data_IF_139334021255
#
_entry.id   IF_139334021255
#
_cell.length_a   1.000
_cell.length_b   1.000
_cell.length_c   1.000
_cell.angle_alpha   90.00
_cell.angle_beta   90.00
_cell.angle_gamma   90.00
#
_symmetry.space_group_name_H-M   'P 1'
#
loop_
_entity.id
_entity.type
_entity.pdbx_description
1 polymer ?
#
# COMPACT_ATOMS: atom_id res chain seq x y z
N UNK A 1 -42.02 -30.84 -4.03
CA UNK A 1 -42.30 -30.19 -4.85
C UNK A 1 -44.00 -30.30 -5.13
N UNK A 2 -44.43 -29.38 -5.64
CA UNK A 2 -45.95 -29.57 -5.99
C UNK A 2 -46.30 -30.31 -6.82
N UNK A 3 -47.36 -30.75 -6.75
CA UNK A 3 -48.17 -32.28 -6.90
C UNK A 3 -48.02 -32.15 -8.80
N UNK A 4 -48.33 -30.77 -9.60
CA UNK A 4 -48.45 -30.70 -10.48
C UNK A 4 -47.24 -30.51 -11.48
N UNK A 5 -45.74 -30.53 -10.52
CA UNK A 5 -44.87 -31.03 -11.53
C UNK A 5 -44.48 -32.23 -11.62
N UNK A 6 -45.02 -33.73 -10.69
CA UNK A 6 -44.43 -34.47 -11.17
C UNK A 6 -45.64 -35.23 -11.98
N UNK A 7 -46.87 -34.57 -12.40
CA UNK A 7 -47.80 -34.66 -13.38
C UNK A 7 -47.32 -34.27 -14.96
N UNK A 8 -46.05 -33.37 -15.04
CA UNK A 8 -45.98 -33.21 -15.91
C UNK A 8 -44.59 -33.47 -16.64
N UNK A 9 -43.60 -34.56 -15.59
CA UNK A 9 -42.59 -35.61 -15.77
C UNK A 9 -43.40 -36.94 -16.21
N UNK A 10 -44.81 -37.19 -16.34
CA UNK A 10 -45.49 -38.18 -16.88
C UNK A 10 -45.50 -38.24 -18.45
N UNK A 11 -45.45 -36.76 -19.03
CA UNK A 11 -45.78 -36.83 -20.43
C UNK A 11 -44.45 -36.66 -21.00
N UNK A 12 -43.02 -36.88 -20.70
CA UNK A 12 -42.21 -36.81 -21.52
C UNK A 12 -42.13 -37.49 -22.64
N UNK A 13 -41.95 -36.88 -24.15
CA UNK A 13 -41.78 -37.47 -25.40
C UNK A 13 -40.31 -38.25 -25.08
N UNK A 14 -40.44 -39.76 -25.20
CA UNK A 14 -39.36 -40.68 -25.00
C UNK A 14 -39.20 -41.21 -26.74
N UNK A 15 -37.61 -40.94 -27.33
CA UNK A 15 -37.87 -41.85 -28.47
C UNK A 15 -36.75 -42.81 -28.55
N UNK A 16 -37.25 -43.92 -29.30
CA UNK A 16 -35.76 -44.69 -29.22
C UNK A 16 -34.96 -43.74 -30.43
N UNK A 17 -33.19 -44.29 -30.24
CA UNK A 17 -32.82 -44.20 -30.95
C UNK A 17 -31.64 -44.85 -31.12
N UNK A 18 -31.22 -45.34 -32.34
CA UNK A 18 -30.51 -46.19 -32.62
C UNK A 18 -29.07 -45.63 -33.05
N UNK A 19 -27.99 -45.86 -31.83
CA UNK A 19 -26.29 -45.40 -32.58
C UNK A 19 -26.09 -45.96 -33.79
N UNK A 20 -24.99 -45.01 -34.47
CA UNK A 20 -23.95 -46.14 -35.28
C UNK A 20 -23.61 -47.37 -34.67
N UNK A 21 -23.23 -47.63 -33.66
CA UNK A 21 -22.93 -49.18 -33.05
C UNK A 21 -23.83 -49.79 -32.96
N UNK A 22 -25.03 -49.93 -33.39
CA UNK A 22 -26.17 -50.54 -33.23
C UNK A 22 -26.89 -50.49 -32.13
N UNK A 23 -26.05 -50.09 -31.18
CA UNK A 23 -26.83 -49.93 -29.48
C UNK A 23 -28.11 -49.13 -29.75
N UNK A 24 -29.13 -49.52 -29.05
CA UNK A 24 -30.47 -48.92 -29.14
C UNK A 24 -30.54 -48.35 -27.59
N UNK A 25 -30.62 -46.58 -27.78
CA UNK A 25 -30.74 -45.85 -26.54
C UNK A 25 -31.96 -45.37 -26.78
N UNK A 26 -32.82 -44.71 -25.52
CA UNK A 26 -33.77 -43.85 -25.18
C UNK A 26 -33.43 -42.39 -25.16
N UNK A 27 -33.91 -41.08 -25.45
CA UNK A 27 -33.35 -39.90 -25.91
C UNK A 27 -34.86 -38.97 -25.85
N UNK A 28 -34.92 -37.97 -25.13
CA UNK A 28 -35.51 -37.06 -24.44
C UNK A 28 -35.45 -36.07 -24.91
N UNK A 29 -36.30 -34.20 -25.30
CA UNK A 29 -35.37 -32.96 -25.09
C UNK A 29 -36.28 -33.08 -23.41
N UNK A 30 -35.56 -32.39 -22.80
CA UNK A 30 -36.07 -31.43 -21.08
C UNK A 30 -35.70 -30.09 -21.52
N UNK A 31 -37.24 -29.53 -21.49
CA UNK A 31 -36.88 -28.35 -21.12
C UNK A 31 -36.43 -27.75 -19.77
N UNK A 32 -35.44 -27.27 -19.68
CA UNK A 32 -35.09 -27.22 -17.78
C UNK A 32 -35.54 -25.82 -16.74
N UNK A 33 -35.70 -24.68 -18.25
CA UNK A 33 -36.75 -23.15 -17.69
C UNK A 33 -36.08 -21.78 -18.84
N UNK A 34 -35.97 -21.22 -17.83
CA UNK A 34 -35.90 -20.01 -18.28
C UNK A 34 -34.55 -19.33 -17.68
N UNK A 35 -33.32 -19.30 -18.58
CA UNK A 35 -32.12 -18.43 -17.73
C UNK A 35 -31.78 -17.30 -16.87
N UNK A 36 -31.85 -16.95 -15.88
CA UNK A 36 -32.16 -16.25 -14.95
C UNK A 36 -31.17 -15.32 -15.07
N UNK A 37 -29.99 -15.61 -16.09
CA UNK A 37 -28.55 -14.17 -16.48
C UNK A 37 -29.27 -13.90 -17.55
N UNK A 38 -30.04 -14.44 -18.69
CA UNK A 38 -29.95 -14.53 -20.57
C UNK A 38 -31.56 -14.06 -20.68
N UNK A 39 -32.09 -14.73 -20.04
CA UNK A 39 -33.85 -14.64 -19.79
C UNK A 39 -33.96 -15.86 -21.06
N UNK A 40 -33.01 -16.97 -21.47
CA UNK A 40 -33.21 -17.34 -22.98
C UNK A 40 -33.98 -18.94 -22.29
N UNK A 41 -34.76 -19.56 -23.15
CA UNK A 41 -35.34 -20.44 -22.80
C UNK A 41 -34.51 -22.04 -23.19
N UNK A 42 -33.77 -22.68 -21.67
CA UNK A 42 -32.69 -23.63 -21.79
C UNK A 42 -33.24 -25.03 -21.97
N UNK A 43 -33.23 -25.73 -22.64
CA UNK A 43 -33.38 -27.26 -23.20
C UNK A 43 -32.19 -28.13 -23.58
N UNK A 44 -32.17 -29.07 -22.78
CA UNK A 44 -31.32 -30.53 -22.84
C UNK A 44 -31.79 -31.54 -23.34
N UNK A 45 -30.73 -32.29 -24.29
CA UNK A 45 -31.39 -33.57 -24.62
C UNK A 45 -30.40 -34.76 -23.65
N UNK A 46 -31.43 -36.08 -22.94
CA UNK A 46 -30.93 -36.55 -22.49
C UNK A 46 -31.07 -38.04 -22.89
N UNK A 47 -30.11 -38.73 -22.59
CA UNK A 47 -30.36 -40.64 -23.35
C UNK A 47 -29.50 -41.34 -22.44
N UNK A 48 -30.38 -41.99 -22.53
CA UNK A 48 -29.97 -43.35 -21.38
C UNK A 48 -30.12 -44.40 -22.45
N UNK A 49 -30.33 -46.00 -21.40
CA UNK A 49 -30.29 -46.80 -22.07
C UNK A 49 -31.92 -47.72 -21.13
N UNK A 50 -32.33 -47.17 -20.74
CA UNK A 50 -33.55 -47.73 -20.20
C UNK A 50 -34.54 -46.17 -20.08
N UNK A 51 -35.57 -46.38 -20.22
CA UNK A 51 -36.71 -44.81 -19.38
C UNK A 51 -36.61 -44.61 -18.51
N UNK A 52 -36.82 -45.74 -17.49
CA UNK A 52 -36.68 -45.68 -16.05
C UNK A 52 -35.15 -44.33 -15.84
N UNK A 53 -34.17 -44.98 -16.51
CA UNK A 53 -32.78 -43.87 -16.44
C UNK A 53 -33.51 -42.45 -16.92
N UNK A 54 -33.46 -42.68 -17.95
CA UNK A 54 -34.12 -41.09 -18.91
C UNK A 54 -35.02 -40.37 -17.62
N UNK A 55 -35.70 -41.08 -16.29
CA UNK A 55 -36.73 -39.81 -15.98
C UNK A 55 -35.89 -39.91 -14.35
N UNK A 56 -35.19 -40.30 -14.21
CA UNK A 56 -33.96 -40.11 -13.22
C UNK A 56 -33.11 -38.70 -13.63
N UNK A 57 -32.49 -39.24 -14.75
CA UNK A 57 -31.84 -38.23 -15.13
C UNK A 57 -32.50 -37.08 -15.96
N UNK A 58 -33.54 -36.82 -15.98
CA UNK A 58 -34.23 -35.44 -16.10
C UNK A 58 -34.51 -34.99 -14.75
N UNK A 59 -34.79 -35.45 -13.75
CA UNK A 59 -35.04 -35.22 -12.48
C UNK A 59 -33.78 -34.61 -12.30
N UNK A 60 -32.56 -34.81 -12.29
CA UNK A 60 -31.29 -34.64 -12.01
C UNK A 60 -31.48 -33.41 -12.13
N UNK A 61 -31.33 -33.50 -13.39
CA UNK A 61 -30.72 -32.27 -14.30
C UNK A 61 -31.32 -30.98 -14.69
N UNK A 62 -32.79 -30.96 -14.13
CA UNK A 62 -33.66 -29.88 -13.57
C UNK A 62 -33.40 -29.51 -11.99
N UNK A 63 -33.04 -30.24 -11.23
CA UNK A 63 -32.71 -29.87 -9.69
C UNK A 63 -31.35 -29.36 -10.05
N UNK A 64 -30.55 -29.78 -10.89
CA UNK A 64 -29.20 -29.30 -10.99
C UNK A 64 -29.16 -27.82 -11.50
N UNK A 65 -30.34 -27.58 -12.58
CA UNK A 65 -30.42 -26.16 -13.38
C UNK A 65 -31.33 -25.50 -11.80
N UNK A 66 -32.08 -26.09 -11.30
CA UNK A 66 -32.50 -24.90 -10.31
C UNK A 66 -31.84 -24.63 -9.03
N UNK A 67 -30.37 -25.32 -8.98
CA UNK A 67 -29.44 -25.28 -7.67
C UNK A 67 -28.45 -24.64 -8.48
N UNK A 68 -28.57 -24.41 -9.38
CA UNK A 68 -27.67 -23.32 -10.50
C UNK A 68 -28.30 -21.99 -10.19
N UNK A 69 -29.30 -21.54 -9.44
CA UNK A 69 -29.40 -20.16 -9.26
C UNK A 69 -30.81 -20.10 -10.74
N UNK A 70 -31.27 -21.37 -11.84
CA UNK A 70 -31.51 -21.51 -13.05
C UNK A 70 -31.18 -20.97 -14.16
N UNK A 71 -29.40 -21.07 -14.15
CA UNK A 71 -28.75 -20.57 -15.57
C UNK A 71 -27.79 -21.81 -15.78
N UNK A 72 -27.41 -21.92 -16.93
CA UNK A 72 -26.33 -22.78 -17.01
C UNK A 72 -24.82 -22.04 -17.00
N UNK A 73 -24.67 -20.77 -16.93
CA UNK A 73 -23.51 -20.24 -16.92
C UNK A 73 -22.98 -20.31 -15.31
N UNK A 74 -21.99 -21.51 -15.40
CA UNK A 74 -21.03 -21.95 -14.35
C UNK A 74 -20.93 -20.84 -13.47
N UNK A 75 -21.54 -20.57 -12.38
CA UNK A 75 -20.72 -19.62 -11.16
C UNK A 75 -19.34 -20.56 -11.14
N UNK A 76 -18.72 -19.54 -10.72
CA UNK A 76 -16.99 -19.65 -10.23
C UNK A 76 -17.17 -20.41 -9.09
N UNK A 77 -16.92 -21.55 -8.88
CA UNK A 77 -17.24 -22.17 -7.62
C UNK A 77 -15.73 -22.10 -6.67
N UNK A 78 -15.29 -21.74 -5.96
CA UNK A 78 -14.38 -22.01 -4.77
C UNK A 78 -14.53 -22.34 -3.94
N UNK A 79 -13.51 -23.48 -4.08
CA UNK A 79 -13.32 -25.41 -3.23
C UNK A 79 -13.12 -24.38 -1.76
N UNK A 80 -12.08 -23.34 -2.02
CA UNK A 80 -11.59 -23.26 -0.33
C UNK A 80 -11.19 -21.78 -0.64
N UNK A 81 -11.25 -20.69 0.64
CA UNK A 81 -10.59 -19.38 1.20
C UNK A 81 -9.39 -19.03 0.02
N UNK A 82 -8.52 -19.93 -0.14
CA UNK A 82 -7.00 -20.10 -0.83
C UNK A 82 -7.35 -19.57 -2.36
N UNK A 83 -8.04 -19.79 -2.56
CA UNK A 83 -8.53 -20.13 -4.33
C UNK A 83 -9.27 -19.16 -4.79
N UNK A 84 -10.24 -18.26 -3.65
CA UNK A 84 -10.88 -16.86 -3.46
C UNK A 84 -10.09 -16.32 -3.34
N UNK A 85 -9.02 -16.43 -2.48
CA UNK A 85 -7.87 -15.01 -2.40
C UNK A 85 -7.24 -15.26 -3.49
N UNK A 86 -6.12 -16.37 -4.09
CA UNK A 86 -5.85 -16.06 -5.50
C UNK A 86 -6.34 -15.33 -6.52
N UNK A 87 -8.01 -15.40 -6.80
CA UNK A 87 -8.56 -15.23 -7.59
C UNK A 87 -8.85 -13.34 -7.45
N UNK A 88 -8.88 -13.09 -6.06
CA UNK A 88 -8.98 -11.55 -5.86
C UNK A 88 -7.61 -11.20 -5.81
N UNK A 89 -6.21 -11.73 -5.90
CA UNK A 89 -4.76 -11.07 -5.69
C UNK A 89 -4.92 -11.41 -7.15
N UNK A 90 -5.44 -11.78 -8.08
CA UNK A 90 -4.88 -11.54 -9.51
C UNK A 90 -5.50 -10.19 -10.14
N UNK A 91 -6.79 -10.00 -9.36
CA UNK A 91 -7.54 -9.15 -10.02
C UNK A 91 -7.10 -7.76 -9.22
N UNK A 92 -6.85 -7.54 -7.62
CA UNK A 92 -6.36 -6.67 -7.17
C UNK A 92 -5.07 -5.79 -7.50
N UNK A 93 -4.29 -6.44 -7.97
CA UNK A 93 -2.59 -6.40 -8.03
C UNK A 93 -2.32 -5.74 -8.80
N UNK A 94 -3.08 -5.89 -9.84
CA UNK A 94 -2.83 -4.80 -11.29
C UNK A 94 -2.81 -3.03 -10.76
N UNK A 95 -4.53 -3.45 -9.81
CA UNK A 95 -4.43 -2.03 -9.16
C UNK A 95 -3.62 -0.89 -8.68
N UNK A 96 -3.04 -1.36 -8.44
CA UNK A 96 -1.85 -1.07 -6.86
C UNK A 96 -0.59 -1.09 -7.51
N UNK A 97 0.37 0.20 -6.56
CA UNK A 97 1.44 0.06 -6.96
C UNK A 97 2.45 -0.80 -6.71
N UNK A 98 3.55 -1.63 -7.64
CA UNK A 98 4.38 -2.49 -7.24
C UNK A 98 4.81 -2.81 -5.65
N UNK A 99 5.69 -1.96 -5.28
CA UNK A 99 6.12 -1.73 -3.88
C UNK A 99 4.62 -2.18 -2.88
N UNK A 100 3.46 -1.69 -3.05
CA UNK A 100 2.05 -1.58 -2.07
C UNK A 100 1.79 -3.75 -2.65
N UNK A 101 1.81 -4.12 -3.80
CA UNK A 101 1.84 -5.46 -3.92
C UNK A 101 2.35 -6.15 -3.15
N UNK A 102 3.83 -6.13 -3.38
CA UNK A 102 4.96 -7.05 -2.55
C UNK A 102 4.76 -6.90 -0.85
N UNK A 103 4.34 -5.65 -0.64
CA UNK A 103 3.88 -5.67 0.64
C UNK A 103 2.93 -6.51 1.19
N UNK A 104 2.00 -6.31 0.45
CA UNK A 104 0.49 -7.30 0.80
C UNK A 104 0.49 -8.23 0.20
N UNK A 105 1.12 -9.16 -0.57
CA UNK A 105 1.80 -10.39 -1.03
C UNK A 105 2.26 -11.18 0.24
N UNK A 106 3.28 -10.43 1.04
CA UNK A 106 3.83 -10.74 1.87
C UNK A 106 2.81 -10.88 3.28
N UNK A 107 2.18 -10.05 3.58
CA UNK A 107 1.06 -10.36 4.80
C UNK A 107 -0.17 -11.28 4.28
N UNK A 108 -0.07 -11.29 2.98
CA UNK A 108 -1.54 -12.18 2.58
C UNK A 108 -0.68 -13.64 2.90
N UNK A 109 0.62 -13.90 2.66
CA UNK A 109 1.18 -15.58 2.39
C UNK A 109 1.66 -15.88 3.89
N UNK A 110 1.91 -14.77 4.84
CA UNK A 110 2.42 -14.71 5.89
C UNK A 110 1.46 -14.98 6.94
N UNK A 111 0.35 -14.42 7.09
CA UNK A 111 -0.80 -14.15 7.61
C UNK A 111 -2.46 -14.65 7.53
N UNK A 112 -3.05 -15.02 6.33
CA UNK A 112 -3.93 -14.65 6.03
C UNK A 112 -4.28 -16.29 5.64
N UNK A 113 -3.03 -16.53 4.28
CA UNK A 113 -3.51 -17.99 3.84
C UNK A 113 -3.30 -19.56 4.66
N UNK A 114 -2.34 -18.85 6.20
CA UNK A 114 -2.49 -19.55 6.95
C UNK A 114 -3.33 -20.05 7.77
N UNK A 115 -4.09 -18.82 8.47
CA UNK A 115 -5.37 -18.66 9.29
C UNK A 115 -6.53 -19.22 8.34
N UNK A 116 -6.54 -18.51 6.93
CA UNK A 116 -8.19 -19.35 6.77
C UNK A 116 -8.08 -20.07 4.99
N UNK A 117 -7.19 -20.11 4.63
CA UNK A 117 -6.37 -20.99 3.48
C UNK A 117 -7.40 -22.31 2.97
N UNK A 118 -7.54 -22.89 4.29
CA UNK A 118 -8.06 -24.51 4.41
C UNK A 118 -9.24 -24.76 4.20
N UNK A 119 -10.21 -23.27 4.96
CA UNK A 119 -11.74 -23.40 5.00
C UNK A 119 -12.07 -23.35 3.63
N UNK A 120 -13.52 -24.59 3.88
CA UNK A 120 -14.49 -23.79 2.87
C UNK A 120 -14.92 -22.27 3.23
N UNK A 121 -15.77 -21.89 1.96
CA UNK A 121 -16.32 -20.63 1.91
C UNK A 121 -17.63 -20.15 3.07
N UNK A 122 -18.43 -21.60 2.92
CA UNK A 122 -19.66 -21.93 3.50
C UNK A 122 -19.24 -22.03 5.23
N UNK A 123 -18.02 -22.50 5.33
CA UNK A 123 -17.62 -22.88 6.86
C UNK A 123 -17.18 -21.54 7.52
N UNK A 124 -16.85 -19.98 6.57
CA UNK A 124 -16.09 -19.28 6.91
C UNK A 124 -17.11 -18.61 7.65
N UNK A 125 -17.13 -18.85 9.47
CA UNK A 125 -18.10 -17.92 9.89
C UNK A 125 -17.89 -16.16 10.61
N UNK A 126 -18.41 -15.85 11.24
CA UNK A 126 -17.97 -14.08 11.48
C UNK A 126 -17.21 -14.81 12.80
N UNK A 127 -17.88 -15.68 13.87
CA UNK A 127 -17.11 -16.15 15.22
C UNK A 127 -15.87 -17.04 14.98
N UNK A 128 -15.59 -17.49 13.83
CA UNK A 128 -13.56 -17.88 13.15
C UNK A 128 -13.02 -16.67 13.24
N UNK A 129 -13.66 -15.79 12.11
CA UNK A 129 -13.20 -14.89 11.79
C UNK A 129 -12.65 -13.88 12.95
N UNK A 130 -13.62 -13.72 13.93
CA UNK A 130 -13.26 -12.94 15.05
C UNK A 130 -12.07 -13.46 16.31
N UNK A 131 -12.43 -14.79 16.54
CA UNK A 131 -11.42 -15.34 17.26
C UNK A 131 -10.48 -15.36 16.67
N UNK A 132 -9.49 -15.43 15.22
CA UNK A 132 -8.02 -14.91 14.47
C UNK A 132 -8.00 -13.66 14.92
N UNK A 133 -8.77 -12.65 14.19
CA UNK A 133 -8.50 -11.35 15.08
C UNK A 133 -7.96 -10.83 16.56
N UNK A 134 -8.98 -11.59 17.16
CA UNK A 134 -8.41 -11.32 18.79
C UNK A 134 -7.39 -12.35 18.83
N UNK A 135 -6.81 -13.40 18.69
CA UNK A 135 -5.61 -13.81 18.39
C UNK A 135 -4.91 -13.18 18.29
N UNK A 136 -4.74 -12.40 16.71
CA UNK A 136 -3.61 -11.36 16.12
C UNK A 136 -3.51 -10.24 17.13
N UNK A 137 -4.57 -9.98 17.57
CA UNK A 137 -4.36 -8.76 18.99
C UNK A 137 -3.96 -9.35 19.64
N UNK A 138 -4.27 -10.50 20.18
CA UNK A 138 -3.39 -11.26 21.46
C UNK A 138 -1.93 -11.22 21.53
N UNK A 139 -1.33 -11.58 20.43
CA UNK A 139 -0.14 -11.98 20.13
C UNK A 139 0.47 -10.68 19.61
N UNK A 140 0.06 -9.72 19.61
CA UNK A 140 0.58 -8.12 18.89
C UNK A 140 0.60 -7.71 20.68
N UNK A 141 -0.51 -7.19 21.43
CA UNK A 141 -0.90 -6.80 22.54
C UNK A 141 0.20 -7.30 23.73
N UNK A 142 0.63 -8.51 23.61
CA UNK A 142 0.82 -9.36 25.17
C UNK A 142 2.15 -9.86 24.91
N UNK A 143 2.78 -10.19 23.83
CA UNK A 143 3.82 -11.08 23.48
C UNK A 143 4.58 -10.52 22.54
N UNK A 144 4.93 -9.10 22.37
CA UNK A 144 5.67 -8.67 21.76
C UNK A 144 6.34 -8.95 20.34
N UNK A 145 5.36 -9.73 20.15
CA UNK A 145 5.89 -10.44 18.69
C UNK A 145 5.05 -10.99 17.36
N UNK A 146 3.56 -10.46 17.90
CA UNK A 146 2.53 -10.23 17.03
C UNK A 146 2.80 -9.14 15.57
N UNK A 147 1.81 -9.02 14.83
CA UNK A 147 1.73 -8.14 13.53
C UNK A 147 1.43 -6.56 13.86
N UNK A 148 2.06 -6.09 14.38
CA UNK A 148 1.42 -4.55 14.92
C UNK A 148 0.09 -3.91 14.00
N UNK A 149 0.32 -4.37 12.68
CA UNK A 149 -1.02 -3.70 11.43
C UNK A 149 -2.08 -4.84 11.72
N UNK A 150 -2.67 -5.75 12.35
CA UNK A 150 -3.54 -6.47 12.48
C UNK A 150 -5.21 -6.13 12.08
N UNK A 151 -5.67 -5.21 12.09
CA UNK A 151 -6.55 -4.57 11.63
C UNK A 151 -6.46 -4.27 10.08
N UNK A 152 -5.13 -3.69 9.53
CA UNK A 152 -5.14 -3.89 7.95
C UNK A 152 -5.00 -5.45 7.84
N UNK A 153 -4.89 -6.54 8.47
CA UNK A 153 -4.97 -8.14 7.94
C UNK A 153 -6.76 -8.22 8.13
N UNK A 154 -7.30 -7.70 8.70
CA UNK A 154 -9.01 -7.80 8.82
C UNK A 154 -9.48 -6.88 7.54
N UNK A 155 -8.59 -6.09 7.31
CA UNK A 155 -9.35 -5.37 6.10
C UNK A 155 -8.83 -6.04 4.50
N UNK A 156 -8.14 -6.48 4.59
CA UNK A 156 -7.85 -7.59 3.48
C UNK A 156 -8.41 -8.57 3.69
N UNK A 157 -8.80 -9.27 4.68
CA UNK A 157 -9.85 -10.11 4.71
C UNK A 157 -11.40 -10.01 4.12
N UNK A 158 -11.99 -8.62 5.09
CA UNK A 158 -13.03 -8.31 4.43
C UNK A 158 -12.83 -7.86 2.65
N UNK A 159 -12.14 -7.93 2.34
CA UNK A 159 -12.31 -6.92 1.04
C UNK A 159 -11.85 -8.42 0.12
N UNK A 160 -11.02 -9.63 0.59
CA UNK A 160 -11.45 -10.78 -0.24
C UNK A 160 -12.67 -11.77 -0.21
N UNK A 161 -13.47 -11.38 1.03
CA UNK A 161 -14.60 -12.02 1.28
C UNK A 161 -16.17 -11.53 0.67
N UNK A 162 -15.55 -9.92 0.44
CA UNK A 162 -16.57 -8.91 -0.28
C UNK A 162 -16.53 -9.32 -2.02
N UNK A 163 -15.12 -9.76 -2.09
CA UNK A 163 -14.77 -9.93 -3.93
C UNK A 163 -15.77 -11.25 -4.13
N UNK A 164 -15.75 -12.46 -3.06
CA UNK A 164 -16.75 -13.36 -3.24
C UNK A 164 -18.14 -13.23 -3.14
N UNK A 165 -18.74 -11.93 -2.32
CA UNK A 165 -19.77 -11.71 -2.66
C UNK A 165 -20.23 -11.17 -4.17
N UNK A 166 -19.08 -10.18 -4.40
CA UNK A 166 -19.43 -9.83 -5.73
C UNK A 166 -19.76 -10.55 -6.52
N UNK A 167 -18.49 -11.81 -6.45
CA UNK A 167 -18.87 -12.55 -7.81
C UNK A 167 -19.90 -13.88 -7.23
N UNK A 168 -21.01 -13.83 -6.31
CA UNK A 168 -22.05 -14.69 -5.83
C UNK A 168 -21.67 -16.06 -5.46
N UNK A 169 -20.22 -16.32 -5.15
CA UNK A 169 -19.69 -17.21 -4.58
C UNK A 169 -20.06 -17.61 -2.96
N UNK A 170 -20.44 -16.49 -2.19
CA UNK A 170 -20.92 -15.82 -1.04
C UNK A 170 -22.58 -15.20 -1.04
N UNK A 171 -22.89 -15.71 -0.16
CA UNK A 171 -24.64 -15.21 0.19
C UNK A 171 -24.11 -13.66 0.74
N UNK A 172 -23.00 -13.71 1.61
CA UNK A 172 -22.80 -12.64 2.79
C UNK A 172 -21.55 -12.09 3.04
N UNK A 173 -20.83 -11.31 3.37
CA UNK A 173 -19.41 -11.24 3.93
C UNK A 173 -19.31 -11.60 5.14
N UNK A 174 -18.91 -12.43 5.64
CA UNK A 174 -18.85 -12.79 7.44
C UNK A 174 -17.94 -11.99 8.20
N UNK A 175 -17.16 -11.33 7.39
CA UNK A 175 -15.74 -10.67 8.29
C UNK A 175 -16.68 -9.17 8.38
N UNK A 176 -18.21 -8.97 7.70
CA UNK A 176 -18.25 -7.36 7.67
C UNK A 176 -18.33 -6.56 9.00
N UNK A 177 -19.34 -7.39 10.14
CA UNK A 177 -19.41 -6.52 11.05
C UNK A 177 -18.49 -7.63 12.68
N UNK A 178 -17.09 -8.24 11.91
CA UNK A 178 -16.28 -8.46 12.72
C UNK A 178 -15.30 -7.05 13.58
N UNK A 179 -15.23 -7.26 14.98
CA UNK A 179 -14.88 -6.12 15.84
C UNK A 179 -13.38 -6.25 16.07
N UNK A 180 -12.66 -5.45 15.39
CA UNK A 180 -11.12 -5.25 15.79
C UNK A 180 -10.77 -4.61 17.00
N UNK A 181 -10.23 -5.40 17.90
CA UNK A 181 -10.13 -4.85 18.76
C UNK A 181 -8.56 -3.32 18.98
N UNK A 182 -8.62 -2.71 19.84
CA UNK A 182 -7.53 -1.69 19.49
C UNK A 182 -6.38 -2.52 19.79
N UNK A 183 -5.11 -0.88 18.92
CA UNK A 183 -3.54 -1.43 19.21
C UNK A 183 -3.44 -0.70 20.29
N UNK A 184 -2.89 -1.01 21.64
CA UNK A 184 -2.43 -0.78 22.73
C UNK A 184 -1.22 0.14 22.26
N UNK A 185 -0.96 1.26 21.26
CA UNK A 185 0.35 1.93 21.78
C UNK A 185 0.05 3.29 22.06
N UNK A 186 0.88 3.85 22.39
CA UNK A 186 0.68 5.70 22.68
C UNK A 186 1.19 6.20 21.49
N UNK A 187 0.55 7.15 21.42
CA UNK A 187 1.00 8.12 20.43
C UNK A 187 2.18 7.75 20.04
N UNK A 188 3.03 7.09 19.02
CA UNK A 188 3.69 7.19 18.50
C UNK A 188 4.48 9.22 18.34
N UNK A 189 5.43 9.68 19.09
CA UNK A 189 5.88 10.32 18.94
C UNK A 189 6.81 10.29 17.98
N UNK A 190 6.62 11.81 17.21
CA UNK A 190 7.06 12.02 15.78
C UNK A 190 8.83 12.82 16.27
N UNK A 191 9.49 11.75 15.80
CA UNK A 191 11.37 11.79 15.70
C UNK A 191 11.38 12.84 15.38
N UNK A 192 11.89 14.05 15.27
CA UNK A 192 12.59 15.42 15.09
C UNK A 192 14.16 15.53 16.12
N UNK A 193 14.68 16.50 15.83
CA UNK A 193 15.84 16.78 16.65
C UNK A 193 15.27 18.27 17.11
N UNK A 194 16.09 18.29 18.38
CA UNK A 194 15.69 20.01 19.26
C UNK A 194 16.90 20.79 18.87
N UNK A 195 16.87 21.42 19.19
CA UNK A 195 17.77 22.83 18.42
C UNK A 195 18.98 22.65 19.17
N UNK A 196 19.33 22.01 19.96
CA UNK A 196 20.62 21.57 21.03
C UNK A 196 21.08 20.26 20.25
N UNK A 197 20.15 19.30 19.76
CA UNK A 197 20.69 17.73 19.26
C UNK A 197 21.02 18.20 17.44
N UNK A 198 20.30 19.08 16.83
CA UNK A 198 20.67 19.46 16.15
C UNK A 198 22.20 19.99 15.92
N UNK A 199 22.43 20.85 16.73
CA UNK A 199 23.80 21.83 16.86
C UNK A 199 24.60 20.17 16.96
N UNK A 200 24.55 19.66 18.00
CA UNK A 200 25.46 18.32 18.11
C UNK A 200 26.01 17.36 16.83
N UNK A 201 24.50 17.10 15.90
CA UNK A 201 24.69 16.47 15.30
C UNK A 201 25.60 17.14 14.21
N UNK A 202 25.39 18.94 14.08
CA UNK A 202 26.06 19.28 12.72
C UNK A 202 27.74 19.13 13.66
N UNK A 203 28.36 19.25 14.40
CA UNK A 203 29.61 19.53 15.00
C UNK A 203 30.28 18.30 15.16
N UNK A 204 29.50 16.81 15.07
CA UNK A 204 29.85 15.81 14.66
C UNK A 204 30.15 15.46 13.13
N UNK A 205 29.44 16.17 12.15
CA UNK A 205 29.70 16.13 10.89
C UNK A 205 30.50 16.86 10.57
N UNK A 206 31.06 18.05 10.85
CA UNK A 206 31.78 18.73 10.88
C UNK A 206 33.30 18.48 11.37
N UNK A 207 32.65 17.12 12.18
CA UNK A 207 34.49 16.76 12.21
C UNK A 207 34.87 15.25 11.77
N UNK A 208 33.82 15.37 10.57
CA UNK A 208 34.56 13.59 10.05
C UNK A 208 35.61 14.13 8.96
N UNK A 209 36.49 13.51 8.71
CA UNK A 209 37.37 13.57 7.81
C UNK A 209 36.34 13.63 5.88
N UNK A 210 36.17 14.69 5.73
CA UNK A 210 35.76 14.66 4.24
C UNK A 210 36.85 14.94 3.07
N UNK A 211 37.91 14.65 3.51
CA UNK A 211 39.04 14.15 2.20
C UNK A 211 38.28 12.80 1.88
N UNK A 212 37.93 11.92 2.54
CA UNK A 212 37.29 10.73 2.21
C UNK A 212 35.45 10.29 1.69
N UNK A 213 35.50 10.26 0.32
CA UNK A 213 34.70 10.89 -0.04
C UNK A 213 33.31 10.01 0.51
N UNK A 214 33.13 9.05 0.25
CA UNK A 214 31.95 8.27 2.25
C UNK A 214 31.58 9.29 2.90
N UNK A 215 32.59 10.20 3.72
CA UNK A 215 31.92 10.68 4.30
C UNK A 215 31.51 11.98 3.96
N UNK A 216 31.99 12.32 2.92
CA UNK A 216 31.86 13.50 2.05
C UNK A 216 30.26 13.28 1.75
N UNK A 217 29.77 12.31 0.80
CA UNK A 217 28.59 11.90 0.40
C UNK A 217 27.49 11.80 1.80
N UNK A 218 27.76 11.23 3.00
CA UNK A 218 27.01 11.81 4.60
C UNK A 218 27.01 12.59 4.68
N UNK A 219 27.81 13.62 4.67
CA UNK A 219 27.49 14.93 5.23
C UNK A 219 27.00 15.65 4.36
N UNK A 220 27.28 15.67 3.13
CA UNK A 220 26.27 16.83 1.81
C UNK A 220 25.12 15.60 2.16
N UNK A 221 24.71 14.21 1.94
CA UNK A 221 23.41 13.38 1.44
C UNK A 221 22.34 14.71 2.76
N UNK A 222 23.12 14.45 4.22
CA UNK A 222 22.07 14.53 5.75
C UNK A 222 21.99 16.46 5.57
N UNK A 223 22.81 17.29 5.49
CA UNK A 223 22.46 18.26 5.46
C UNK A 223 21.44 18.89 3.93
N UNK A 224 22.00 18.57 2.80
CA UNK A 224 20.75 18.63 1.61
C UNK A 224 19.32 17.94 2.29
N UNK A 225 18.99 16.85 3.06
CA UNK A 225 17.89 16.69 3.40
C UNK A 225 17.50 17.46 4.67
N UNK A 226 18.16 18.38 5.39
CA UNK A 226 17.74 19.31 6.16
C UNK A 226 17.46 20.33 5.58
N UNK A 227 17.92 20.87 4.41
CA UNK A 227 17.69 22.22 3.84
C UNK A 227 16.96 21.82 2.76
N UNK A 228 16.11 20.67 2.41
CA UNK A 228 14.89 20.77 1.57
C UNK A 228 14.02 20.02 2.31
N UNK A 229 13.93 19.37 3.06
CA UNK A 229 12.98 18.51 3.99
C UNK A 229 12.15 17.73 2.57
N UNK A 230 13.27 16.86 1.54
CA UNK A 230 12.89 16.43 0.87
C UNK A 230 13.01 14.72 1.06
N UNK A 231 11.80 13.66 1.24
CA UNK A 231 12.26 12.11 0.70
C UNK A 231 13.44 11.81 1.00
N UNK A 232 14.10 10.84 1.55
CA UNK A 232 15.24 10.52 1.36
C UNK A 232 15.18 9.85 -0.40
N UNK A 233 13.96 9.05 -0.60
CA UNK A 233 13.75 8.22 -1.72
C UNK A 233 13.53 9.79 -2.80
N UNK A 234 13.59 10.66 -2.30
CA UNK A 234 13.02 11.62 -3.35
C UNK A 234 14.40 12.08 -4.15
N UNK A 235 15.72 12.18 -2.96
CA UNK A 235 16.48 12.64 -2.78
C UNK A 235 17.59 11.69 -3.51
N UNK A 236 17.94 10.64 -3.06
CA UNK A 236 18.25 9.49 -3.42
C UNK A 236 17.98 9.71 -5.71
N UNK A 237 16.86 10.12 -5.81
CA UNK A 237 16.59 9.49 -7.56
C UNK A 237 16.85 10.84 -8.31
N UNK A 238 17.49 11.63 -7.09
CA UNK A 238 17.59 13.28 -8.16
C UNK A 238 19.33 13.07 -9.24
N UNK A 239 19.17 13.60 -9.81
CA UNK A 239 20.31 13.51 -11.12
C UNK A 239 20.94 14.87 -10.87
N UNK A 240 21.76 15.53 -11.62
CA UNK A 240 22.20 16.77 -11.26
C UNK A 240 21.57 17.71 -12.59
N UNK A 241 20.89 17.13 -13.34
CA UNK A 241 19.94 17.60 -14.39
C UNK A 241 18.78 17.85 -13.43
N UNK A 242 18.60 17.31 -12.35
CA UNK A 242 17.02 17.94 -11.56
C UNK A 242 17.69 19.24 -10.82
N UNK A 243 18.99 19.67 -10.75
CA UNK A 243 19.19 21.11 -9.61
C UNK A 243 19.97 21.95 -10.41
N UNK A 244 19.25 22.74 -10.77
CA UNK A 244 19.30 24.08 -10.63
C UNK A 244 20.54 24.90 -10.03
N UNK A 245 21.45 24.68 -10.26
CA UNK A 245 22.59 25.55 -9.14
C UNK A 245 22.82 26.78 -9.13
N UNK A 246 22.59 27.61 -10.28
CA UNK A 246 22.43 29.10 -10.87
C UNK A 246 21.26 29.78 -10.26
N UNK A 247 19.99 29.53 -10.71
CA UNK A 247 18.61 29.63 -10.50
C UNK A 247 18.70 28.83 -8.33
N UNK A 248 19.55 28.53 -8.01
CA UNK A 248 19.17 28.10 -6.39
C UNK A 248 18.00 27.00 -5.90
N UNK A 249 17.42 25.92 -7.15
CA UNK A 249 16.09 25.39 -7.27
C UNK A 249 16.66 23.86 -7.50
N UNK A 250 15.75 22.59 -6.78
CA UNK A 250 15.61 21.59 -7.39
C UNK A 250 14.59 20.87 -7.31
N UNK A 251 14.38 20.31 -8.31
CA UNK A 251 13.03 19.93 -9.00
C UNK A 251 12.71 18.09 -8.98
N UNK A 252 11.95 18.38 -7.92
CA UNK A 252 11.66 17.07 -7.46
C UNK A 252 10.29 16.56 -8.31
N UNK A 253 10.44 15.36 -9.07
CA UNK A 253 9.86 15.21 -10.00
C UNK A 253 9.85 13.43 -10.18
N UNK A 254 10.61 12.96 -9.61
CA UNK A 254 11.01 11.16 -9.66
C UNK A 254 11.28 10.83 -8.29
N UNK A 255 11.06 9.64 -7.69
CA UNK A 255 11.49 8.78 -6.90
C UNK A 255 12.21 7.60 -6.65
N UNK A 256 12.74 6.69 -5.77
CA UNK A 256 13.35 5.48 -6.04
C UNK A 256 12.17 4.36 -5.45
N UNK A 257 11.91 3.30 -6.35
CA UNK A 257 11.06 2.25 -4.97
C UNK A 257 12.43 1.27 -4.07
N UNK A 258 11.91 0.38 -3.86
CA UNK A 258 12.45 -0.33 -3.32
C UNK A 258 13.35 -1.54 -4.24
N UNK A 259 13.24 -1.49 -5.47
CA UNK A 259 13.99 -2.16 -6.35
C UNK A 259 15.10 -1.07 -6.53
N UNK A 260 15.05 -0.57 -6.70
CA UNK A 260 15.92 0.69 -6.80
C UNK A 260 15.57 1.72 -8.68
N UNK A 261 14.57 1.39 -8.45
CA UNK A 261 13.68 1.67 -10.25
C UNK A 261 13.72 3.09 -9.69
N UNK A 262 13.76 4.01 -10.76
CA UNK A 262 12.88 5.62 -11.07
C UNK A 262 11.07 5.12 -10.97
N UNK A 263 10.56 5.96 -10.06
CA UNK A 263 9.32 5.89 -10.10
C UNK A 263 8.65 7.49 -10.23
N UNK A 264 7.16 7.64 -10.85
CA UNK A 264 6.76 9.02 -10.63
C UNK A 264 6.22 8.89 -9.40
N UNK A 265 6.14 10.28 -8.47
CA UNK A 265 5.80 10.58 -7.34
C UNK A 265 4.22 9.72 -7.27
N UNK A 266 3.82 9.78 -5.52
CA UNK A 266 2.41 9.03 -5.13
C UNK A 266 1.69 10.06 -5.75
N UNK A 267 1.44 11.18 -5.69
CA UNK A 267 0.65 12.28 -5.92
C UNK A 267 1.18 13.42 -6.86
N UNK A 268 -0.04 14.08 -7.18
CA UNK A 268 0.38 15.22 -8.63
C UNK A 268 1.23 16.41 -7.01
N UNK A 269 0.69 16.77 -5.98
CA UNK A 269 1.37 17.31 -5.24
C UNK A 269 2.67 17.13 -4.91
N UNK A 270 3.26 16.00 -5.13
CA UNK A 270 4.68 15.53 -4.88
C UNK A 270 5.62 16.23 -5.94
N UNK A 271 5.12 16.69 -7.09
CA UNK A 271 6.04 17.17 -8.32
C UNK A 271 6.14 18.40 -7.86
N UNK A 272 7.10 18.99 -7.42
CA UNK A 272 6.87 20.71 -6.98
C UNK A 272 8.63 20.63 -6.96
N UNK A 273 8.95 22.57 -6.54
CA UNK A 273 10.58 22.93 -6.64
C UNK A 273 10.50 23.03 -5.53
N UNK A 274 11.94 23.37 -5.18
CA UNK A 274 12.59 23.84 -3.73
C UNK A 274 13.48 24.77 -3.61
N UNK A 275 13.43 25.76 -3.23
CA UNK A 275 14.61 26.68 -3.42
C UNK A 275 15.16 26.42 -2.47
N UNK A 276 16.79 26.31 -2.48
CA UNK A 276 17.55 26.18 -1.46
C UNK A 276 18.76 27.61 -1.39
N UNK A 277 19.14 27.58 -0.33
CA UNK A 277 19.79 28.71 0.12
C UNK A 277 20.99 28.43 -0.25
N UNK A 278 22.08 29.86 -0.15
CA UNK A 278 23.15 29.95 -0.67
C UNK A 278 24.36 28.95 -0.26
N UNK A 279 23.95 28.59 0.93
CA UNK A 279 25.28 27.97 1.95
C UNK A 279 25.02 26.26 1.08
N UNK A 280 23.66 26.15 0.77
CA UNK A 280 22.91 24.72 0.25
C UNK A 280 23.81 24.62 -1.32
N UNK A 281 23.49 25.80 -2.04
CA UNK A 281 24.10 25.51 -3.47
C UNK A 281 26.00 25.49 -3.15
N UNK A 282 26.90 26.49 -2.43
CA UNK A 282 28.04 26.33 -2.68
C UNK A 282 28.32 24.95 -1.93
N UNK A 283 27.69 23.89 -0.96
CA UNK A 283 27.78 22.55 -0.41
C UNK A 283 27.50 21.98 -1.88
N UNK A 284 26.77 21.51 -2.66
CA UNK A 284 26.26 21.23 -3.50
C UNK A 284 27.41 21.35 -4.70
N UNK A 285 27.90 22.47 -5.00
CA UNK A 285 28.85 22.82 -6.43
C UNK A 285 29.86 22.14 -6.13
N UNK A 286 30.59 22.47 -4.59
CA UNK A 286 32.11 21.88 -3.70
C UNK A 286 31.63 19.93 -4.17
N UNK A 287 30.57 19.50 -3.76
CA UNK A 287 30.19 17.56 -3.53
C UNK A 287 30.36 17.44 -5.52
N UNK A 288 29.87 18.57 -5.76
CA UNK A 288 30.03 18.02 -7.36
C UNK A 288 30.91 17.82 -8.45
N UNK A 289 31.97 18.72 -7.58
CA UNK A 289 33.06 19.03 -8.29
C UNK A 289 34.14 17.59 -7.53
N UNK A 290 33.72 17.32 -6.41
CA UNK A 290 34.50 16.43 -5.84
C UNK A 290 34.31 14.81 -6.61
N UNK A 291 32.48 14.34 -6.72
CA UNK A 291 32.27 13.74 -7.29
C UNK A 291 32.63 13.19 -8.54
N UNK A 292 32.75 14.57 -9.52
CA UNK A 292 33.10 14.10 -11.16
C UNK A 292 34.85 14.16 -10.87
N UNK A 293 35.55 14.51 -10.06
CA UNK A 293 36.95 13.96 -10.13
C UNK A 293 37.25 12.06 -9.68
N UNK A 294 36.47 11.48 -8.23
CA UNK A 294 36.26 10.80 -7.82
C UNK A 294 35.72 9.37 -9.43
N UNK A 295 34.96 10.36 -9.81
CA UNK A 295 34.30 9.68 -11.38
C UNK A 295 35.02 9.41 -12.32
N UNK A 296 35.70 10.34 -12.33
CA UNK A 296 36.73 10.17 -13.32
C UNK A 296 37.85 9.09 -13.27
N UNK A 297 38.64 9.55 -11.73
CA UNK A 297 39.37 7.95 -11.65
C UNK A 297 39.08 6.89 -11.41
N UNK A 298 37.56 6.65 -11.67
CA UNK A 298 36.95 5.29 -11.84
C UNK A 298 36.66 5.34 -13.70
N UNK A 299 37.62 6.02 -14.10
CA UNK A 299 37.22 5.90 -15.67
C UNK A 299 35.64 5.63 -16.21
N UNK A 300 34.37 6.91 -15.17
CA UNK A 300 33.32 7.01 -16.12
C UNK A 300 32.64 8.20 -15.47
N UNK A 301 31.78 8.28 -15.45
CA UNK A 301 30.53 10.07 -16.02
C UNK A 301 29.33 9.19 -15.21
N UNK A 302 29.29 10.44 -13.85
CA UNK A 302 27.98 10.51 -12.77
C UNK A 302 27.54 11.41 -12.98
N UNK A 303 25.88 10.65 -13.49
CA UNK A 303 24.48 10.98 -13.74
C UNK A 303 23.70 11.59 -12.26
N UNK A 304 23.73 10.44 -11.19
CA UNK A 304 23.09 10.74 -10.08
C UNK A 304 23.68 11.25 -9.10
N UNK A 305 23.35 12.41 -8.20
CA UNK A 305 23.31 13.24 -7.52
C UNK A 305 24.03 12.63 -6.35
N UNK A 306 23.44 11.43 -5.46
CA UNK A 306 24.33 10.82 -4.72
C UNK A 306 24.13 9.08 -4.91
N UNK A 307 25.60 8.82 -5.72
CA UNK A 307 25.69 8.24 -6.06
C UNK A 307 26.94 7.28 -5.15
N UNK A 308 26.65 6.13 -5.01
CA UNK A 308 27.18 4.82 -4.36
C UNK A 308 28.75 4.51 -5.26
N UNK A 309 28.75 5.04 -6.56
CA UNK A 309 29.55 4.02 -7.65
C UNK A 309 29.14 2.89 -7.98
N UNK A 310 28.91 2.17 -6.89
CA UNK A 310 28.31 0.75 -7.24
C UNK A 310 27.69 0.22 -8.01
N UNK A 311 25.99 1.19 -7.74
CA UNK A 311 24.68 0.98 -8.26
C UNK A 311 24.57 1.78 -9.10
N UNK A 312 23.43 1.99 -10.47
CA UNK A 312 23.13 3.12 -10.97
C UNK A 312 22.80 4.01 -9.82
N UNK A 313 21.46 3.65 -8.35
CA UNK A 313 21.12 4.17 -7.41
C UNK A 313 21.26 3.82 -6.14
N UNK A 314 21.98 4.26 -5.04
CA UNK A 314 22.44 3.72 -3.74
C UNK A 314 20.81 3.29 -3.13
N UNK A 315 21.77 2.33 -2.41
CA UNK A 315 20.87 1.25 -1.46
C UNK A 315 20.16 2.02 -0.70
N UNK A 316 18.65 2.54 0.28
CA UNK A 316 18.30 3.08 0.88
C UNK A 316 18.37 2.22 2.18
N UNK A 317 18.82 0.94 2.09
CA UNK A 317 18.73 0.17 3.63
C UNK A 317 20.16 0.30 4.21
N UNK A 318 21.14 0.41 3.29
CA UNK A 318 22.48 0.49 3.52
C UNK A 318 22.72 1.77 4.38
N UNK A 319 22.40 2.72 3.51
CA UNK A 319 22.14 4.29 3.83
C UNK A 319 21.46 4.60 5.22
N UNK A 320 20.76 3.84 5.48
CA UNK A 320 19.77 3.29 6.84
C UNK A 320 20.67 2.99 8.06
N UNK A 321 21.17 2.01 7.69
CA UNK A 321 22.26 1.37 8.56
C UNK A 321 23.40 2.35 8.83
N UNK A 322 24.29 2.81 8.03
CA UNK A 322 25.23 3.43 8.14
C UNK A 322 24.60 5.15 8.83
N UNK A 323 23.57 5.32 8.77
CA UNK A 323 23.17 6.94 9.44
C UNK A 323 23.11 6.48 10.95
N UNK A 324 22.52 5.39 11.37
CA UNK A 324 22.41 4.68 12.69
C UNK A 324 23.51 5.07 13.36
N UNK A 325 24.61 4.40 12.41
CA UNK A 325 25.72 4.20 13.13
C UNK A 325 26.36 6.17 13.61
N UNK A 326 26.06 7.14 12.42
CA UNK A 326 26.47 8.32 13.01
C UNK A 326 25.64 8.87 13.93
N UNK A 327 24.06 8.65 14.06
CA UNK A 327 23.56 9.29 15.19
C UNK A 327 23.85 8.45 16.43
N UNK A 328 24.66 7.27 16.67
CA UNK A 328 24.99 6.90 17.72
C UNK A 328 26.51 7.30 18.08
N UNK A 329 27.00 7.84 17.46
CA UNK A 329 28.31 8.76 17.31
C UNK A 329 28.55 10.03 17.48
N UNK A 330 27.46 10.27 16.98
CA UNK A 330 27.39 11.87 17.56
C UNK A 330 26.56 12.34 18.85
N UNK A 331 26.13 10.91 19.81
CA UNK A 331 25.34 11.09 20.80
C UNK A 331 23.93 11.52 20.64
N UNK A 332 22.94 11.43 19.52
CA UNK A 332 22.04 11.89 19.34
C UNK A 332 20.49 11.24 18.92
N UNK A 333 19.68 11.13 19.48
CA UNK A 333 18.75 10.45 18.60
C UNK A 333 18.61 9.42 17.90
N UNK A 334 18.02 8.31 17.58
CA UNK A 334 17.77 7.78 16.17
C UNK A 334 16.47 8.52 15.42
N UNK A 335 16.52 9.41 14.57
CA UNK A 335 15.44 9.94 13.94
C UNK A 335 14.97 9.15 12.62
N UNK A 336 15.98 8.61 12.07
CA UNK A 336 15.85 7.97 11.23
C UNK A 336 15.75 9.25 9.97
N UNK A 337 15.74 8.61 8.73
CA UNK A 337 16.35 9.71 7.51
C UNK A 337 14.65 10.79 7.16
N UNK A 338 13.19 9.77 8.08
CA UNK A 338 12.50 10.81 7.84
C UNK A 338 12.01 12.04 8.68
N UNK A 339 12.77 11.52 9.98
CA UNK A 339 13.11 12.39 11.05
C UNK A 339 14.01 13.85 10.61
N UNK A 340 14.61 13.72 9.36
CA UNK A 340 15.55 15.28 9.02
C UNK A 340 14.35 16.00 8.42
N UNK A 341 13.66 15.57 7.25
CA UNK A 341 11.74 16.23 7.15
C UNK A 341 11.16 16.94 8.70
N UNK A 342 11.11 16.03 9.54
CA UNK A 342 10.54 16.91 10.42
C UNK A 342 10.87 17.83 11.12
N UNK A 343 12.34 17.61 11.08
CA UNK A 343 13.41 18.67 11.70
C UNK A 343 13.62 19.71 10.90
N UNK A 344 13.47 19.76 9.82
CA UNK A 344 13.30 20.94 8.85
C UNK A 344 11.93 21.76 8.97
N UNK A 345 10.74 20.91 8.79
CA UNK A 345 9.17 21.22 9.19
C UNK A 345 9.08 22.20 10.84
N UNK A 346 9.96 21.23 11.09
CA UNK A 346 9.64 22.14 12.58
C UNK A 346 10.38 23.61 12.93
N UNK A 347 11.49 23.43 12.03
CA UNK A 347 12.40 24.77 12.18
C UNK A 347 11.32 25.50 11.22
N UNK A 348 10.74 25.40 10.08
CA UNK A 348 10.68 26.38 9.86
C UNK A 348 9.02 27.07 10.04
N UNK A 349 7.96 26.09 11.06
CA UNK A 349 7.50 26.32 11.79
C UNK A 349 7.99 27.45 12.58
N UNK A 350 8.37 26.93 13.45
CA UNK A 350 8.89 28.24 14.84
C UNK A 350 9.91 29.56 14.32
N UNK A 351 10.06 29.21 12.97
CA UNK A 351 10.16 30.55 11.97
C UNK A 351 9.11 31.49 11.65
N UNK A 352 7.80 30.46 11.95
CA UNK A 352 6.63 31.65 11.40
C UNK A 352 6.37 31.32 9.76
N UNK A 353 6.77 29.95 9.23
CA UNK A 353 5.97 30.10 7.87
C UNK A 353 4.64 29.45 7.94
N UNK A 354 4.12 30.18 6.99
CA UNK A 354 2.59 29.48 6.67
C UNK A 354 2.23 28.15 6.70
N UNK A 355 1.39 27.48 7.40
CA UNK A 355 1.17 26.05 6.84
C UNK A 355 0.91 25.29 5.54
N UNK A 356 0.00 26.54 5.06
CA UNK A 356 0.01 26.02 3.66
C UNK A 356 1.87 26.60 2.70
N UNK A 357 2.28 27.06 2.50
CA UNK A 357 3.68 26.92 2.30
C UNK A 357 4.51 26.05 2.51
N UNK A 358 4.89 25.60 3.94
CA UNK A 358 5.01 24.38 4.04
C UNK A 358 4.99 23.27 3.59
N UNK A 359 3.45 23.08 3.73
CA UNK A 359 3.09 22.04 2.68
C UNK A 359 2.79 21.97 1.47
N UNK A 360 2.97 23.50 0.51
CA UNK A 360 3.32 22.98 -1.22
C UNK A 360 5.08 22.68 -0.88
N UNK A 361 6.00 23.22 -0.30
CA UNK A 361 7.43 22.71 0.11
C UNK A 361 7.44 21.41 0.39
N UNK A 362 7.01 20.74 1.52
CA UNK A 362 6.88 19.33 2.10
C UNK A 362 6.97 18.73 0.55
N UNK A 363 5.42 19.22 -0.26
CA UNK A 363 4.39 18.10 -0.88
C UNK A 363 3.49 17.14 -0.10
N UNK A 364 2.77 17.72 0.63
CA UNK A 364 2.14 16.82 1.76
C UNK A 364 0.59 17.14 0.65
N UNK A 365 0.09 15.76 0.41
CA UNK A 365 -1.75 15.89 -0.31
C UNK A 365 -2.48 16.61 0.34
N UNK A 366 -2.44 16.61 2.01
CA UNK A 366 -3.38 17.55 2.79
C UNK A 366 -2.37 17.93 3.73
N UNK A 367 -3.83 19.04 4.48
CA UNK A 367 -3.01 20.05 5.32
C UNK A 367 -3.43 19.14 6.52
N UNK A 368 -3.61 18.47 6.53
CA UNK A 368 -3.82 18.02 8.05
C UNK A 368 -2.42 16.83 8.12
N UNK A 369 -2.03 15.99 7.57
CA UNK A 369 -0.57 15.95 7.64
C UNK A 369 0.23 16.69 7.90
N UNK A 370 0.56 17.87 7.44
CA UNK A 370 1.30 18.96 7.97
C UNK A 370 0.99 19.50 9.53
N UNK A 371 -0.30 19.64 9.90
CA UNK A 371 -0.96 19.47 11.11
C UNK A 371 -0.50 18.58 12.08
N UNK A 372 -0.75 17.30 11.71
CA UNK A 372 -0.79 16.19 12.47
C UNK A 372 0.76 15.99 13.23
N UNK A 373 2.06 16.23 12.45
CA UNK A 373 3.33 16.47 12.60
C UNK A 373 3.24 17.38 13.79
N UNK A 374 2.37 18.51 13.93
CA UNK A 374 2.70 19.66 14.88
C UNK A 374 2.13 20.16 15.87
N UNK A 375 0.88 19.15 16.38
CA UNK A 375 -0.19 19.66 17.04
C UNK A 375 0.33 19.79 18.42
N UNK A 376 1.81 19.37 19.14
CA UNK A 376 2.26 19.76 20.34
C UNK A 376 2.82 20.61 20.46
N UNK A 377 3.29 21.48 18.83
CA UNK A 377 3.98 23.21 18.84
C UNK A 377 2.54 24.21 19.68
N UNK A 378 1.37 23.70 19.38
CA UNK A 378 0.12 24.69 19.83
C UNK A 378 -0.07 25.39 20.74
N UNK A 379 0.83 24.79 21.95
CA UNK A 379 0.79 26.06 23.22
C UNK A 379 1.92 27.13 23.29
N UNK A 380 2.59 27.13 22.54
CA UNK A 380 4.04 28.52 22.26
C UNK A 380 2.99 29.24 21.24
N UNK A 381 2.82 28.74 20.18
CA UNK A 381 1.56 29.70 19.33
C UNK A 381 0.61 30.36 19.72
N UNK A 382 0.08 29.82 21.07
CA UNK A 382 -1.10 30.23 21.70
C UNK A 382 -0.82 31.97 22.28
N UNK A 383 0.77 31.47 23.08
CA UNK A 383 1.15 33.06 23.33
C UNK A 383 1.89 34.08 22.29
N UNK A 384 2.32 33.39 21.51
CA UNK A 384 2.81 34.34 20.04
C UNK A 384 1.73 34.95 19.92
N UNK A 385 0.50 34.37 19.36
CA UNK A 385 -0.62 34.77 18.74
C UNK A 385 -1.11 36.15 19.61
N UNK A 386 -0.82 36.09 20.73
CA UNK A 386 -1.35 37.26 21.65
C UNK A 386 -0.34 39.07 21.61
N UNK A 387 0.76 38.42 21.46
CA UNK A 387 1.67 39.57 21.03
C UNK A 387 1.98 39.84 19.55
N UNK A 388 1.33 39.15 18.68
CA UNK A 388 1.31 39.18 16.78
C UNK A 388 -0.17 40.28 16.93
N UNK A 389 -1.00 39.77 18.29
CA UNK A 389 -2.53 40.92 17.98
C UNK A 389 -1.92 42.08 18.79
N UNK A 390 -1.05 42.35 19.88
CA UNK A 390 -0.85 43.73 20.64
C UNK A 390 0.29 44.26 19.11
N UNK A 391 1.17 43.97 18.71
CA UNK A 391 2.06 44.41 18.05
C UNK A 391 0.99 45.13 16.45
N UNK A 392 0.08 43.84 16.26
CA UNK A 392 -0.86 44.45 14.66
C UNK A 392 -1.69 45.94 15.25
N UNK A 393 -1.87 45.59 16.95
CA UNK A 393 -3.16 47.06 17.25
C UNK A 393 -2.04 48.26 17.04
N UNK A 394 -0.65 47.75 17.45
CA UNK A 394 0.18 49.16 17.73
C UNK A 394 0.33 49.77 16.57
N UNK A 395 0.94 48.73 15.42
CA UNK A 395 1.08 49.53 14.06
C UNK A 395 -0.32 50.17 13.71
N UNK A 396 -1.68 50.15 13.65
CA UNK A 396 -2.89 50.56 13.32
C UNK A 396 -3.37 52.01 14.40
N UNK A 397 -2.42 51.72 15.38
CA UNK A 397 -2.64 53.22 15.84
C UNK A 397 -1.87 53.83 15.68
N UNK A 398 -0.47 53.72 15.40
CA UNK A 398 0.64 54.50 14.85
C UNK A 398 0.80 55.18 13.35
N UNK A 399 -0.26 54.73 12.61
CA UNK A 399 -0.90 55.23 11.18
C UNK A 399 -1.89 56.22 11.47
#
# INVERSE_FOLDING_TARGET
MPADELERFSIMNITEYKKKDGTIVYRTSLYLGIDSITGKKIKTTISARTKKEIKNKALQAKFEFEKNGATRTAFVQYKNYSELLDSWWENYAPTIKTNSQIAIKSQIEKYLRPAFGSYKLDKLTPAIIQQQVNKWARDYNQNDGGFKRYGQLHSYNKRILQYGVSLQALKSNPAKDVLVPKVKTGKAKIKHFTDSELKQFFEYLDSLDQKRFKNLFCVTLYKFLLATGCRINEALALEWADIDLDNAVVHITKTLNYRLEINSPKSKSSYRDIDIDPKTVSMMKQYKHRQTKEAWILGRTEKVVFSDFIHEYPNNRTLQARLKIHFKRAQVPDIGFHGFRHTHASLLLNAGIPYKELQHRLGHSTLSMTMDIYSHLSKESAKKAVSIFETALNNIKSS
#
